data_IF_364196886711
#
_entry.id   IF_364196886711
#
_cell.length_a   1.000
_cell.length_b   1.000
_cell.length_c   1.000
_cell.angle_alpha   90.00
_cell.angle_beta   90.00
_cell.angle_gamma   90.00
#
_symmetry.space_group_name_H-M   'P 1'
#
loop_
_entity.id
_entity.type
_entity.pdbx_description
1 polymer ?
#
# COMPACT_ATOMS: atom_id res chain seq x y z
N UNK A 1 3.86 -43.30 24.08
CA UNK A 1 3.94 -42.96 22.30
C UNK A 1 3.36 -41.35 22.93
N UNK A 2 4.77 -40.43 22.19
CA UNK A 2 3.85 -39.38 22.12
C UNK A 2 3.45 -38.72 21.26
N UNK A 3 2.09 -38.36 21.17
CA UNK A 3 1.29 -38.07 20.08
C UNK A 3 1.91 -36.72 19.17
N UNK A 4 2.55 -37.19 18.12
CA UNK A 4 3.31 -35.96 17.02
C UNK A 4 1.58 -35.09 16.81
N UNK A 5 1.42 -33.96 17.08
CA UNK A 5 0.33 -33.01 16.13
C UNK A 5 1.24 -32.74 15.23
N UNK A 6 0.80 -32.97 14.23
CA UNK A 6 0.56 -32.00 13.23
C UNK A 6 -0.52 -30.92 12.65
N UNK A 7 0.71 -29.79 13.17
CA UNK A 7 -0.28 -28.55 13.03
C UNK A 7 -0.21 -28.01 11.20
N UNK A 8 -1.56 -28.22 10.94
CA UNK A 8 -1.81 -28.02 9.49
C UNK A 8 -1.72 -26.43 9.06
N UNK A 9 -0.76 -25.50 8.61
CA UNK A 9 -0.59 -24.21 8.32
C UNK A 9 -1.62 -23.69 7.11
N UNK A 10 -2.55 -24.60 6.15
CA UNK A 10 -2.72 -24.49 4.87
C UNK A 10 -3.07 -23.40 4.30
N UNK A 11 -4.11 -22.84 5.39
CA UNK A 11 -5.20 -21.99 5.91
C UNK A 11 -4.26 -20.05 5.74
N UNK A 12 -3.29 -20.95 6.86
CA UNK A 12 -2.66 -18.96 6.95
C UNK A 12 -1.45 -19.01 6.24
N UNK A 13 -1.34 -19.93 5.66
CA UNK A 13 -0.28 -19.53 4.46
C UNK A 13 -0.92 -19.08 2.98
N UNK A 14 -2.34 -19.51 2.77
CA UNK A 14 -3.19 -18.97 1.55
C UNK A 14 -4.03 -17.57 2.50
N UNK A 15 -3.94 -17.28 3.40
CA UNK A 15 -4.78 -15.47 3.86
C UNK A 15 -3.54 -14.75 3.82
N UNK A 16 -2.61 -15.30 4.05
CA UNK A 16 -0.91 -14.64 4.15
C UNK A 16 -1.02 -14.48 2.46
N UNK A 17 -0.94 -15.26 1.59
CA UNK A 17 -0.82 -14.72 0.26
C UNK A 17 -1.42 -13.76 -0.23
N UNK A 18 -2.96 -13.85 0.24
CA UNK A 18 -3.98 -12.91 -0.39
C UNK A 18 -3.74 -11.76 0.40
N UNK A 19 -3.37 -11.34 1.69
CA UNK A 19 -2.81 -10.00 2.44
C UNK A 19 -1.89 -9.46 1.34
N UNK A 20 -0.59 -10.21 0.68
CA UNK A 20 0.31 -9.96 0.22
C UNK A 20 -0.68 -9.02 -1.80
N UNK A 21 -0.89 -10.12 -2.30
CA UNK A 21 -1.59 -9.55 -3.24
C UNK A 21 -2.59 -8.26 -3.32
N UNK A 22 -2.92 -8.14 -1.86
CA UNK A 22 -3.77 -7.03 -1.76
C UNK A 22 -3.11 -5.61 -1.58
N UNK A 23 -1.81 -5.68 -1.06
CA UNK A 23 -0.94 -4.57 -0.51
C UNK A 23 -0.17 -4.77 -1.95
N UNK A 24 0.40 -5.22 -3.03
CA UNK A 24 0.85 -4.72 -4.03
C UNK A 24 -0.42 -4.20 -5.14
N UNK A 25 -1.52 -4.39 -4.86
CA UNK A 25 -3.24 -3.77 -5.97
C UNK A 25 -3.09 -2.54 -4.89
N UNK A 26 -2.38 -2.43 -3.98
CA UNK A 26 -2.73 -0.54 -3.55
C UNK A 26 -1.27 -0.02 -3.29
N UNK A 27 -0.34 -1.08 -3.56
CA UNK A 27 1.43 0.30 -3.75
C UNK A 27 0.66 0.48 -5.56
N UNK A 28 0.12 -0.61 -6.26
CA UNK A 28 0.05 0.19 -7.77
C UNK A 28 -1.06 1.00 -7.54
N UNK A 29 -2.40 1.47 -7.24
CA UNK A 29 -3.01 2.19 -6.89
C UNK A 29 -2.18 3.63 -6.23
N UNK A 30 -1.45 3.35 -5.06
CA UNK A 30 -0.83 4.79 -5.45
C UNK A 30 0.28 5.33 -5.65
N UNK A 31 0.71 4.42 -6.16
CA UNK A 31 1.92 4.87 -8.04
C UNK A 31 1.04 5.40 -9.00
N UNK A 32 0.06 5.08 -9.16
CA UNK A 32 -0.71 5.70 -10.07
C UNK A 32 -1.43 6.91 -9.72
N UNK A 33 -1.87 7.06 -8.30
CA UNK A 33 -2.15 8.31 -8.24
C UNK A 33 -0.88 9.41 -8.03
N UNK A 34 0.58 9.25 -7.15
CA UNK A 34 1.29 9.73 -7.16
C UNK A 34 2.10 10.16 -8.55
N UNK A 35 1.85 9.21 -9.71
CA UNK A 35 2.60 9.58 -10.68
C UNK A 35 1.58 11.23 -11.44
N UNK A 36 0.30 10.72 -11.37
CA UNK A 36 -1.15 11.88 -11.90
C UNK A 36 0.03 13.11 -11.22
N UNK A 37 -0.17 13.34 -10.08
CA UNK A 37 0.23 14.57 -9.22
C UNK A 37 1.00 15.37 -9.50
N UNK A 38 2.64 14.07 -9.82
CA UNK A 38 3.79 14.75 -10.29
C UNK A 38 3.29 15.28 -11.74
N UNK A 39 2.81 14.78 -12.71
CA UNK A 39 2.43 14.82 -13.90
C UNK A 39 1.68 16.47 -14.22
N UNK A 40 0.98 16.57 -12.89
CA UNK A 40 -0.03 17.83 -12.70
C UNK A 40 1.06 18.81 -12.21
N UNK A 41 1.93 18.47 -10.81
CA UNK A 41 2.84 19.66 -10.43
C UNK A 41 3.85 20.04 -11.40
N UNK A 42 4.06 19.44 -12.59
CA UNK A 42 4.50 19.57 -13.43
C UNK A 42 4.28 20.43 -14.76
N UNK A 43 3.19 20.39 -14.81
CA UNK A 43 1.82 21.32 -16.12
C UNK A 43 1.60 22.23 -15.49
N UNK A 44 1.19 23.38 -16.26
CA UNK A 44 0.47 24.03 -16.13
C UNK A 44 -0.97 23.87 -15.53
N UNK A 45 -1.77 22.54 -15.95
CA UNK A 45 -2.98 22.38 -15.97
C UNK A 45 -3.68 22.56 -14.65
N UNK A 46 -2.79 22.41 -13.06
CA UNK A 46 -3.85 22.71 -11.55
C UNK A 46 -3.80 24.49 -11.82
N UNK A 47 -4.85 24.87 -11.99
CA UNK A 47 -5.43 25.95 -11.26
C UNK A 47 -4.62 26.61 -10.15
N UNK A 48 -4.25 25.73 -9.29
CA UNK A 48 -4.12 25.58 -7.71
C UNK A 48 -3.23 24.48 -7.49
N UNK A 49 -2.27 24.80 -6.36
CA UNK A 49 -0.94 23.98 -6.19
C UNK A 49 -1.45 22.62 -4.88
N UNK A 50 -3.15 22.82 -5.20
CA UNK A 50 -3.89 22.04 -3.83
C UNK A 50 -4.55 20.95 -4.86
N UNK A 51 -5.51 19.75 -4.11
CA UNK A 51 -5.78 18.76 -4.66
C UNK A 51 -7.20 18.37 -3.83
N UNK A 52 -8.19 18.05 -3.89
CA UNK A 52 -9.41 17.22 -2.90
C UNK A 52 -8.42 15.47 -2.96
N UNK A 53 -8.09 15.57 -1.40
CA UNK A 53 -7.65 13.99 -0.65
C UNK A 53 -9.24 13.51 -0.25
N UNK A 54 -9.60 12.01 -0.50
CA UNK A 54 -10.90 11.65 -0.26
C UNK A 54 -10.16 10.77 0.75
N UNK A 55 -10.35 10.79 2.20
CA UNK A 55 -9.70 9.34 3.27
C UNK A 55 -10.87 8.44 3.64
N UNK A 56 -10.76 7.15 3.41
CA UNK A 56 -12.01 6.30 3.66
C UNK A 56 -11.49 5.12 4.67
N UNK A 57 -12.26 4.91 5.84
CA UNK A 57 -11.78 4.66 6.74
C UNK A 57 -12.91 4.47 8.01
N UNK A 58 -12.14 4.53 9.50
CA UNK A 58 -13.19 4.57 10.74
C UNK A 58 -14.24 6.36 10.24
N UNK A 59 -13.93 6.98 9.80
CA UNK A 59 -14.54 8.12 9.64
C UNK A 59 -14.08 8.68 8.45
N UNK A 60 -15.29 9.02 7.18
CA UNK A 60 -15.21 9.12 5.88
C UNK A 60 -14.74 11.00 6.24
N UNK A 61 -13.49 11.62 5.66
CA UNK A 61 -13.12 13.03 5.40
C UNK A 61 -12.60 13.35 4.22
N UNK A 62 -12.83 14.05 3.73
CA UNK A 62 -12.54 15.08 2.73
C UNK A 62 -11.93 16.57 2.72
N UNK A 63 -10.81 16.72 2.32
CA UNK A 63 -9.86 18.31 2.33
C UNK A 63 -9.11 18.39 1.51
N UNK A 64 -8.64 19.49 1.19
CA UNK A 64 -7.47 20.08 0.22
C UNK A 64 -6.79 19.62 0.88
N UNK A 65 -5.53 19.64 0.51
CA UNK A 65 -4.60 18.97 0.65
C UNK A 65 -3.34 19.75 -0.35
N UNK A 66 -2.27 20.10 -0.13
CA UNK A 66 -0.92 21.03 -0.68
C UNK A 66 -0.06 19.05 -1.76
N UNK A 67 -0.14 19.57 -3.20
CA UNK A 67 0.35 18.74 -3.79
C UNK A 67 1.62 18.33 -3.70
N UNK A 68 2.75 19.25 -3.05
CA UNK A 68 3.85 18.93 -2.75
C UNK A 68 3.92 18.51 -1.20
N UNK A 69 2.85 18.55 -0.34
CA UNK A 69 2.76 17.99 0.48
C UNK A 69 2.18 16.36 0.55
N UNK A 70 1.14 15.85 -0.39
CA UNK A 70 0.75 14.78 -0.84
C UNK A 70 1.69 13.63 -1.01
N UNK A 71 2.18 14.14 -2.40
CA UNK A 71 3.27 13.60 -3.14
C UNK A 71 4.56 12.47 -1.94
N UNK A 72 5.11 12.95 -0.87
CA UNK A 72 5.83 12.55 -0.26
C UNK A 72 5.11 10.95 1.21
N UNK A 73 3.82 12.03 1.32
CA UNK A 73 2.83 10.72 2.08
C UNK A 73 2.73 9.53 1.14
N UNK A 74 2.35 9.89 -0.29
CA UNK A 74 2.18 8.82 -1.40
C UNK A 74 3.17 8.04 -1.49
N UNK A 75 4.62 8.36 -1.10
CA UNK A 75 6.08 7.74 -1.16
C UNK A 75 5.72 6.66 0.13
N UNK A 76 5.66 7.50 0.87
CA UNK A 76 5.89 6.84 2.23
C UNK A 76 4.79 5.45 2.27
N UNK A 77 3.40 6.04 2.11
CA UNK A 77 2.62 4.81 2.09
C UNK A 77 3.30 3.51 1.20
N UNK A 78 3.60 3.93 -0.28
CA UNK A 78 4.42 2.76 -0.50
C UNK A 78 5.52 1.91 -0.01
N UNK A 79 6.92 2.96 0.35
CA UNK A 79 7.52 2.10 1.03
C UNK A 79 6.65 1.27 2.08
N UNK A 80 6.36 1.95 3.09
CA UNK A 80 5.68 1.20 4.41
C UNK A 80 5.10 -0.33 3.39
N UNK A 81 4.01 -0.32 2.81
CA UNK A 81 3.50 -1.56 1.95
C UNK A 81 4.02 -2.55 2.19
N UNK A 82 5.25 -1.94 1.02
CA UNK A 82 6.40 -2.48 0.30
C UNK A 82 7.10 -3.32 2.15
N UNK A 83 7.32 -2.46 2.38
CA UNK A 83 8.16 -3.29 3.92
C UNK A 83 7.79 -4.42 4.95
N UNK A 84 5.82 -4.43 4.40
CA UNK A 84 4.89 -5.21 5.06
C UNK A 84 4.93 -6.29 4.21
N UNK A 85 4.94 -6.33 2.48
CA UNK A 85 4.88 -7.68 1.68
C UNK A 85 5.99 -8.30 2.44
N UNK A 86 7.35 -7.80 2.39
CA UNK A 86 8.60 -7.98 2.47
C UNK A 86 8.79 -9.21 3.99
N UNK A 87 8.09 -8.51 5.10
CA UNK A 87 7.59 -9.68 6.42
C UNK A 87 6.81 -10.85 5.98
N UNK A 88 5.57 -10.09 5.12
CA UNK A 88 4.66 -10.99 5.30
C UNK A 88 5.53 -12.46 4.33
N UNK A 89 6.54 -12.03 3.38
CA UNK A 89 6.85 -12.92 2.44
C UNK A 89 8.05 -13.73 2.85
N UNK A 90 8.91 -13.06 4.26
CA UNK A 90 9.54 -13.66 5.07
C UNK A 90 9.31 -14.97 6.11
N UNK A 91 7.42 -14.56 6.21
CA UNK A 91 6.81 -15.23 7.61
C UNK A 91 6.42 -16.50 6.31
N UNK A 92 6.26 -16.88 4.98
CA UNK A 92 6.38 -17.60 4.40
C UNK A 92 7.33 -18.61 3.57
N UNK A 93 8.66 -18.06 4.00
CA UNK A 93 9.87 -18.94 3.40
C UNK A 93 10.07 -17.92 2.06
N UNK A 94 9.56 -17.18 1.54
CA UNK A 94 9.61 -16.59 0.41
C UNK A 94 10.52 -15.88 -0.03
N UNK A 95 12.01 -15.91 -0.51
CA UNK A 95 12.45 -14.71 -1.11
C UNK A 95 12.42 -13.76 -1.66
N UNK A 96 12.27 -12.39 -1.25
CA UNK A 96 11.80 -11.35 -2.37
C UNK A 96 12.70 -10.78 -2.60
N UNK A 97 12.93 -10.72 -4.40
CA UNK A 97 14.06 -9.56 -4.96
C UNK A 97 14.01 -8.50 -4.66
#
# INVERSE_FOLDING_TARGET
MPQEITVDFSEQIVETKIKIERLESLIHYVESQKNALEHYKKSDILLTDKVGLRLTGFTQCSFNTRVDTLIPLLEQNIEDNTALINELAKELGIEVE
#
